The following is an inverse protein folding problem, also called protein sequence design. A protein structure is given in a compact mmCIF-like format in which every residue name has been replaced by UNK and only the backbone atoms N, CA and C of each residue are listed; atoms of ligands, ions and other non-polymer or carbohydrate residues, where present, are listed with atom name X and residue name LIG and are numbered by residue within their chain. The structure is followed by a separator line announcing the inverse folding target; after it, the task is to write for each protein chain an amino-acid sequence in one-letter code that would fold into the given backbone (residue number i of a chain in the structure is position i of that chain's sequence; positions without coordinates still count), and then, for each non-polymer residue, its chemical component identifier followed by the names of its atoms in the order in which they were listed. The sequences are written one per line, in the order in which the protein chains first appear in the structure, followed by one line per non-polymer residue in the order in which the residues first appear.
data_IF_281445366712
#
_entry.id   IF_281445366712
#
_cell.length_a   1.000
_cell.length_b   1.000
_cell.length_c   1.000
_cell.angle_alpha   90.00
_cell.angle_beta   90.00
_cell.angle_gamma   90.00
#
_symmetry.space_group_name_H-M   'P 1'
#
loop_
_entity.id
_entity.type
_entity.pdbx_description
1 polymer ?
#
# COMPACT_ATOMS: atom_id res chain seq x y z
N UNK A 1 6.63 10.17 10.09
CA UNK A 1 7.16 9.22 9.76
C UNK A 1 6.23 7.93 9.54
N UNK A 2 5.69 7.70 8.08
CA UNK A 2 4.82 6.70 7.60
C UNK A 2 6.08 5.48 7.55
N UNK A 3 5.70 4.77 7.86
CA UNK A 3 5.98 2.89 7.96
C UNK A 3 6.68 2.48 6.91
N UNK A 4 6.96 1.39 6.77
CA UNK A 4 7.37 0.92 5.41
C UNK A 4 6.28 0.02 4.58
N UNK A 5 6.05 -0.03 3.86
CA UNK A 5 4.87 -0.74 3.18
C UNK A 5 4.76 -2.28 3.67
N UNK A 6 3.75 -2.71 3.89
CA UNK A 6 3.85 -4.38 5.19
C UNK A 6 4.55 -4.54 6.17
N UNK A 7 5.42 -2.90 6.69
CA UNK A 7 5.62 -3.16 8.11
C UNK A 7 4.62 -4.08 9.13
N UNK A 8 5.34 -5.25 10.04
CA UNK A 8 4.30 -5.80 11.10
C UNK A 8 3.82 -6.56 10.05
N UNK A 9 3.34 -6.92 9.07
CA UNK A 9 2.31 -8.35 8.34
C UNK A 9 3.46 -9.22 8.35
N UNK A 10 2.77 -10.12 8.87
CA UNK A 10 3.30 -11.58 8.54
C UNK A 10 2.66 -12.35 7.24
N UNK A 11 3.43 -12.84 6.17
CA UNK A 11 2.80 -13.14 4.58
C UNK A 11 3.20 -14.75 4.91
N UNK A 12 2.34 -15.36 4.79
CA UNK A 12 2.43 -16.88 4.38
C UNK A 12 2.17 -16.96 2.62
N UNK A 13 2.75 -18.29 1.82
CA UNK A 13 3.04 -18.12 0.67
C UNK A 13 2.84 -19.80 0.51
N UNK A 14 2.03 -19.96 -0.06
CA UNK A 14 1.37 -21.67 -0.56
C UNK A 14 2.03 -21.77 -1.90
N UNK A 15 1.63 -22.81 -2.44
CA UNK A 15 1.41 -23.43 -3.69
C UNK A 15 0.20 -23.18 -4.28
N UNK A 16 -0.78 -22.64 -5.47
CA UNK A 16 -1.77 -22.42 -5.97
C UNK A 16 -2.54 -23.73 -6.06
N UNK A 17 -1.92 -24.75 -6.19
CA UNK A 17 -2.46 -25.97 -6.58
C UNK A 17 -2.93 -27.00 -5.02
N UNK A 18 -2.09 -26.09 -4.00
CA UNK A 18 -2.09 -26.71 -2.25
C UNK A 18 -3.48 -26.53 -1.79
N UNK A 19 -4.31 -27.64 -1.75
CA UNK A 19 -6.29 -26.92 -1.73
C UNK A 19 -5.99 -26.97 0.04
N UNK A 20 -5.43 -27.84 0.73
CA UNK A 20 -5.46 -28.25 2.09
C UNK A 20 -4.47 -26.99 2.52
N UNK A 21 -2.75 -26.52 2.18
CA UNK A 21 -2.95 -25.40 2.44
C UNK A 21 -3.39 -24.30 2.52
N UNK A 22 -4.12 -24.17 1.62
CA UNK A 22 -5.03 -23.01 1.33
C UNK A 22 -5.74 -22.93 2.00
N UNK A 23 -7.20 -24.07 2.84
CA UNK A 23 -7.98 -24.02 3.45
C UNK A 23 -7.41 -23.62 4.78
N UNK A 24 -6.05 -24.04 5.27
CA UNK A 24 -5.60 -23.59 6.38
C UNK A 24 -5.21 -22.38 6.29
N UNK A 25 -4.49 -21.52 5.63
CA UNK A 25 -4.17 -20.15 5.35
C UNK A 25 -5.27 -19.34 5.50
N UNK A 26 -6.29 -19.81 4.55
CA UNK A 26 -7.52 -19.17 4.64
C UNK A 26 -8.20 -18.79 6.26
N UNK A 27 -8.30 -20.06 6.84
CA UNK A 27 -8.56 -19.67 8.12
C UNK A 27 -8.24 -19.22 9.65
N UNK A 28 -6.70 -18.25 9.17
CA UNK A 28 -5.92 -18.12 9.73
C UNK A 28 -5.89 -15.73 9.09
N UNK A 29 -6.14 -15.99 7.95
CA UNK A 29 -6.10 -14.76 7.29
C UNK A 29 -6.95 -13.76 7.84
N UNK A 30 -6.51 -12.40 7.72
CA UNK A 30 -7.26 -11.45 8.33
C UNK A 30 -7.62 -10.54 7.09
N UNK A 31 -8.98 -10.27 7.02
CA UNK A 31 -9.16 -9.69 5.67
C UNK A 31 -8.81 -8.38 5.48
N UNK A 32 -9.52 -7.68 6.94
CA UNK A 32 -8.86 -6.26 6.74
C UNK A 32 -7.28 -6.09 6.78
N UNK A 33 -6.44 -6.28 7.32
CA UNK A 33 -5.14 -6.49 7.43
C UNK A 33 -4.42 -6.93 5.70
N UNK A 34 -5.18 -8.07 5.16
CA UNK A 34 -4.96 -8.43 3.61
C UNK A 34 -5.38 -6.95 2.96
N UNK A 35 -6.11 -6.51 2.92
CA UNK A 35 -6.62 -5.44 1.59
C UNK A 35 -6.07 -4.05 2.13
N UNK A 36 -5.85 -4.16 3.04
CA UNK A 36 -4.43 -2.86 3.78
C UNK A 36 -3.12 -2.60 2.63
N UNK A 37 -2.40 -4.37 3.04
CA UNK A 37 -1.51 -5.00 2.78
C UNK A 37 -1.55 -4.78 1.42
N UNK A 38 -2.33 -5.50 0.40
CA UNK A 38 -2.74 -5.03 -1.11
C UNK A 38 -2.66 -3.71 -1.84
N UNK A 39 -3.48 -3.00 -0.42
CA UNK A 39 -3.39 -1.25 -1.33
C UNK A 39 -1.83 -0.38 -1.35
N UNK A 40 -1.00 -1.17 -0.33
CA UNK A 40 0.58 -0.62 0.36
C UNK A 40 1.29 -1.15 -1.05
N UNK A 41 0.95 -2.54 -1.63
CA UNK A 41 1.92 -3.84 -2.00
C UNK A 41 2.03 -2.59 -3.71
N UNK A 42 0.03 -2.81 -3.65
CA UNK A 42 -0.02 -1.93 -4.89
C UNK A 42 0.73 -0.45 -5.41
N UNK A 43 0.45 0.04 -4.61
CA UNK A 43 1.07 1.40 -4.28
C UNK A 43 2.62 1.62 -4.78
N UNK A 44 3.38 0.62 -3.85
CA UNK A 44 4.81 0.36 -4.55
C UNK A 44 5.42 -0.27 -5.83
N UNK A 45 4.42 -0.78 -6.15
CA UNK A 45 4.55 -1.60 -7.37
C UNK A 45 4.06 -0.68 -8.69
N UNK A 46 3.25 0.60 -8.30
CA UNK A 46 3.41 1.38 -9.14
C UNK A 46 4.70 2.43 -9.18
N UNK A 47 5.03 2.74 -7.94
CA UNK A 47 6.22 3.28 -7.24
C UNK A 47 7.58 3.22 -8.23
N UNK A 48 7.83 1.60 -8.32
CA UNK A 48 8.60 0.44 -8.82
C UNK A 48 9.39 1.13 -10.39
N UNK A 49 8.36 2.10 -10.88
CA UNK A 49 9.42 2.84 -11.87
C UNK A 49 10.37 3.83 -12.02
N UNK A 50 9.98 4.63 -10.68
CA UNK A 50 11.21 5.36 -9.98
C UNK A 50 12.22 4.84 -8.91
N UNK A 51 13.12 4.14 -9.66
CA UNK A 51 13.66 3.14 -8.75
C UNK A 51 14.57 2.97 -7.37
N UNK A 52 14.59 4.58 -6.97
CA UNK A 52 15.96 4.28 -5.65
C UNK A 52 14.97 5.57 -4.55
N UNK A 53 13.65 5.83 -4.48
CA UNK A 53 13.27 6.86 -3.72
C UNK A 53 12.89 6.14 -2.42
N UNK A 54 13.16 6.36 -1.69
CA UNK A 54 12.92 6.51 -0.04
C UNK A 54 11.05 6.37 0.13
N UNK A 55 10.77 5.63 0.18
CA UNK A 55 9.17 5.27 0.71
C UNK A 55 8.64 4.84 1.82
N UNK A 56 7.70 5.64 2.59
CA UNK A 56 6.39 5.43 3.62
C UNK A 56 5.15 5.17 2.77
N UNK A 57 4.84 3.71 3.29
CA UNK A 57 3.13 3.71 2.37
C UNK A 57 2.87 2.87 3.62
N UNK A 58 1.18 3.12 4.59
CA UNK A 58 0.50 2.54 5.29
C UNK A 58 -0.81 3.01 5.18
N UNK A 59 -1.20 1.76 5.40
CA UNK A 59 -2.85 1.68 4.91
C UNK A 59 -3.74 1.11 6.46
N UNK A 60 -4.79 1.63 7.01
CA UNK A 60 -5.23 1.15 7.93
C UNK A 60 -7.12 1.27 7.72
N UNK A 61 -8.03 0.73 7.77
CA UNK A 61 -9.39 0.81 8.38
C UNK A 61 -9.59 1.89 9.17
N UNK A 62 -10.96 2.71 9.34
CA UNK A 62 -11.17 3.87 9.88
C UNK A 62 -12.49 3.92 9.48
N UNK A 63 -13.59 3.45 10.26
CA UNK A 63 -14.98 3.52 10.20
C UNK A 63 -15.62 2.70 8.68
N UNK A 64 -15.01 2.00 8.80
CA UNK A 64 -15.50 0.86 7.73
C UNK A 64 -14.74 1.11 6.05
N UNK A 65 -14.06 2.34 6.08
CA UNK A 65 -13.27 2.70 4.58
C UNK A 65 -11.87 2.28 5.24
N UNK A 66 -11.03 2.08 3.90
CA UNK A 66 -9.61 1.85 4.26
C UNK A 66 -9.07 3.24 4.03
N UNK A 67 -7.72 4.40 4.66
CA UNK A 67 -7.56 5.01 3.91
C UNK A 67 -6.07 4.31 4.17
N UNK A 68 -5.46 5.26 2.61
CA UNK A 68 -3.86 4.83 2.30
C UNK A 68 -3.03 6.16 2.70
N UNK A 69 -2.05 6.47 3.31
CA UNK A 69 -1.39 7.21 3.22
C UNK A 69 0.13 6.75 2.55
N UNK A 70 0.95 7.62 1.83
CA UNK A 70 2.03 7.32 1.35
C UNK A 70 3.04 9.31 1.71
N UNK A 71 4.38 8.45 1.81
CA UNK A 71 5.35 9.77 1.67
C UNK A 71 6.55 9.37 0.98
N UNK A 72 6.64 9.82 0.17
CA UNK A 72 8.06 9.71 -1.08
C UNK A 72 9.11 10.60 -0.67
N UNK A 73 10.03 10.23 -0.21
CA UNK A 73 11.50 11.36 -0.02
C UNK A 73 11.86 11.37 -1.82
N UNK A 74 12.10 12.50 -2.53
CA UNK A 74 13.24 12.63 -3.47
C UNK A 74 14.42 13.82 -3.17
N UNK A 75 14.85 14.72 -4.03
CA UNK A 75 15.68 15.81 -4.38
C UNK A 75 15.38 16.70 -3.46
N UNK A 76 13.75 16.90 -3.42
CA UNK A 76 13.39 18.36 -2.46
C UNK A 76 13.95 18.01 -1.27
N UNK A 77 14.09 19.10 -0.23
CA UNK A 77 14.39 18.58 1.38
C UNK A 77 12.93 18.50 2.22
N UNK A 78 12.01 18.34 1.58
CA UNK A 78 10.49 17.73 2.47
C UNK A 78 9.93 17.14 1.19
N UNK A 79 9.67 16.28 1.79
CA UNK A 79 9.16 14.57 1.34
C UNK A 79 7.64 14.74 0.47
N UNK A 80 7.40 14.43 -0.47
CA UNK A 80 5.90 14.16 -0.93
C UNK A 80 4.95 13.46 -0.56
N UNK A 81 3.75 13.85 0.26
CA UNK A 81 3.03 13.24 1.14
C UNK A 81 1.52 13.49 0.35
N UNK A 82 0.46 11.73 0.29
CA UNK A 82 -0.33 11.84 -0.14
C UNK A 82 -1.41 11.21 0.78
N UNK A 83 -3.13 11.42 1.03
CA UNK A 83 -3.66 10.62 2.00
C UNK A 83 -4.75 10.43 0.58
N UNK A 84 -5.81 9.29 1.14
CA UNK A 84 -7.08 9.26 0.18
C UNK A 84 -8.05 7.98 1.01
N UNK A 85 -8.97 8.10 0.81
CA UNK A 85 -10.17 6.90 1.37
C UNK A 85 -11.05 5.95 0.66
N UNK A 86 -11.27 4.57 0.80
CA UNK A 86 -11.66 3.55 -0.30
C UNK A 86 -11.95 2.67 0.25
N UNK A 87 -12.44 1.72 -0.91
CA UNK A 87 -12.89 0.14 -0.21
C UNK A 87 -12.11 -0.59 -1.70
N UNK A 88 -11.47 0.00 -2.68
CA UNK A 88 -11.17 -0.74 -3.91
C UNK A 88 -9.47 -0.57 -3.61
N UNK A 89 -8.85 -1.11 -3.06
CA UNK A 89 -6.86 -1.52 -2.94
C UNK A 89 -6.61 -0.97 -3.58
N UNK A 90 -6.62 -1.52 -4.60
CA UNK A 90 -5.93 -0.75 -6.28
C UNK A 90 -6.46 -0.15 -6.53
N UNK A 91 -7.68 0.31 -6.75
CA UNK A 91 -8.20 1.99 -7.14
C UNK A 91 -7.56 2.93 -6.04
N UNK A 92 -7.47 2.52 -4.32
CA UNK A 92 -7.12 3.51 -3.73
C UNK A 92 -5.78 4.31 -3.66
N UNK A 93 -4.58 3.30 -4.42
CA UNK A 93 -3.29 3.16 -4.49
C UNK A 93 -3.51 4.17 -5.75
N UNK A 94 -4.14 3.37 -6.43
CA UNK A 94 -3.60 4.73 -7.82
C UNK A 94 -4.06 5.95 -7.99
N UNK A 95 -4.97 6.09 -7.12
CA UNK A 95 -5.54 7.77 -6.73
C UNK A 95 -4.70 8.39 -6.01
N UNK A 96 -3.98 7.44 -4.84
CA UNK A 96 -2.56 8.33 -3.84
C UNK A 96 -1.41 8.57 -4.91
N UNK A 97 -1.47 7.55 -5.50
CA UNK A 97 0.03 7.77 -6.59
C UNK A 97 -0.35 8.90 -7.91
N UNK A 98 -1.10 8.99 -8.13
CA UNK A 98 -1.70 10.27 -9.21
C UNK A 98 -1.82 11.41 -8.37
N UNK A 99 -2.19 11.57 -6.96
CA UNK A 99 -2.02 12.36 -6.16
C UNK A 99 -0.71 13.24 -6.18
N UNK A 100 0.15 12.37 -5.82
CA UNK A 100 1.34 12.24 -5.54
C UNK A 100 2.20 12.94 -7.40
N UNK A 101 1.58 12.74 -7.98
CA UNK A 101 2.69 12.97 -9.54
C UNK A 101 2.16 14.07 -9.91
N UNK A 102 0.53 14.31 -9.24
CA UNK A 102 0.06 15.52 -10.27
C UNK A 102 0.69 16.89 -9.00
N UNK A 103 1.78 16.77 -7.98
CA UNK A 103 2.20 17.58 -7.08
C UNK A 103 3.86 18.01 -7.63
N UNK A 104 3.46 17.45 -8.84
CA UNK A 104 5.04 17.65 -9.65
C UNK A 104 5.00 18.60 -10.60
N UNK A 105 3.84 18.96 -11.21
CA UNK A 105 3.83 20.09 -12.11
C UNK A 105 3.47 21.47 -11.92
N UNK A 106 3.76 21.77 -10.42
CA UNK A 106 3.20 23.69 -9.54
C UNK A 106 4.44 23.75 -9.79
N UNK A 107 5.76 23.85 -9.67
CA UNK A 107 7.37 24.24 -9.62
C UNK A 107 7.78 24.95 -10.78
#
# INVERSE_FOLDING_TARGET
FVSAGGQGVIALQIRAADLVACEIVSSIDDQETHLCLRAEREFLRLLQGDCDLPVGVHARFMNGEMELHAQVFGDAPAPKMASRRGNDPEKLARRVFRKLEHEQEQE
#
